data_IF_163420347866
#
_entry.id   IF_163420347866
#
_cell.length_a   1.000
_cell.length_b   1.000
_cell.length_c   1.000
_cell.angle_alpha   90.00
_cell.angle_beta   90.00
_cell.angle_gamma   90.00
#
_symmetry.space_group_name_H-M   'P 1'
#
loop_
_entity.id
_entity.type
_entity.pdbx_description
1 polymer ?
#
# COMPACT_ATOMS: atom_id res chain seq x y z
N UNK A 1 5.10 81.79 36.75
CA UNK A 1 4.92 80.41 35.30
C UNK A 1 4.52 80.55 33.82
N UNK A 2 4.66 80.37 32.97
CA UNK A 2 4.61 80.87 31.42
C UNK A 2 3.18 80.12 30.89
N UNK A 3 2.41 80.91 30.71
CA UNK A 3 0.87 80.01 30.47
C UNK A 3 0.93 79.21 29.11
N UNK A 4 1.78 79.15 28.23
CA UNK A 4 2.00 78.32 26.89
C UNK A 4 2.70 77.02 27.73
N UNK A 5 3.59 76.75 28.77
CA UNK A 5 4.13 75.58 29.13
C UNK A 5 3.11 74.93 30.28
N UNK A 6 1.75 76.17 30.96
CA UNK A 6 0.66 75.73 31.37
C UNK A 6 -0.31 74.71 30.40
N UNK A 7 -0.41 74.98 29.10
CA UNK A 7 -1.02 75.06 28.23
C UNK A 7 -0.55 73.67 27.60
N UNK A 8 0.59 73.13 27.42
CA UNK A 8 1.46 72.25 27.08
C UNK A 8 1.20 71.14 27.46
N UNK A 9 1.45 71.32 29.01
CA UNK A 9 1.28 70.03 30.30
C UNK A 9 0.12 69.77 30.42
N UNK A 10 -1.39 70.56 30.52
CA UNK A 10 -2.66 70.25 30.17
C UNK A 10 -2.97 69.03 29.29
N UNK A 11 -2.32 69.75 27.80
CA UNK A 11 -2.51 69.08 26.37
C UNK A 11 -2.14 67.53 26.64
N UNK A 12 -0.29 67.71 26.92
CA UNK A 12 0.21 66.39 27.57
C UNK A 12 -0.56 65.61 28.53
N UNK A 13 -1.74 65.99 29.55
CA UNK A 13 -1.79 65.01 30.39
C UNK A 13 -3.97 64.92 29.46
N UNK A 14 -4.04 65.78 29.26
CA UNK A 14 -5.32 65.23 28.27
C UNK A 14 -5.01 63.82 27.35
N UNK A 15 -3.87 63.99 26.42
CA UNK A 15 -3.05 63.31 25.57
C UNK A 15 -2.71 61.70 26.25
N UNK A 16 -2.28 61.96 27.58
CA UNK A 16 -2.15 60.21 28.56
C UNK A 16 -3.39 60.19 28.97
N UNK A 17 -4.63 60.87 29.15
CA UNK A 17 -5.71 60.08 29.90
C UNK A 17 -6.45 59.65 28.57
N UNK A 18 -6.21 60.26 27.03
CA UNK A 18 -6.96 59.66 26.07
C UNK A 18 -6.41 57.93 25.47
N UNK A 19 -5.02 57.96 25.76
CA UNK A 19 -4.44 56.81 25.78
C UNK A 19 -4.67 55.87 26.61
N UNK A 20 -5.27 56.41 27.80
CA UNK A 20 -5.76 55.50 28.94
C UNK A 20 -7.08 54.77 28.92
N UNK A 21 -7.89 55.90 27.67
CA UNK A 21 -9.28 55.87 27.44
C UNK A 21 -9.70 54.67 26.23
N UNK A 22 -8.41 54.94 25.41
CA UNK A 22 -7.86 53.59 23.98
C UNK A 22 -7.65 52.85 24.74
N UNK A 23 -6.64 52.27 25.79
CA UNK A 23 -6.08 51.16 26.48
C UNK A 23 -7.57 50.61 27.41
N UNK A 24 -8.60 50.96 28.21
CA UNK A 24 -9.30 50.62 28.48
C UNK A 24 -10.75 50.40 27.37
N UNK A 25 -10.81 50.83 26.50
CA UNK A 25 -11.52 50.01 25.32
C UNK A 25 -11.31 48.98 24.68
N UNK A 26 -9.71 49.03 24.25
CA UNK A 26 -9.31 47.66 23.85
C UNK A 26 -9.09 46.59 24.60
N UNK A 27 -9.00 47.05 26.07
CA UNK A 27 -9.39 45.64 26.99
C UNK A 27 -10.41 45.13 27.05
N UNK A 28 -11.66 46.10 27.76
CA UNK A 28 -12.90 45.93 27.23
C UNK A 28 -13.42 45.14 26.26
N UNK A 29 -13.00 45.54 24.92
CA UNK A 29 -13.31 44.91 23.54
C UNK A 29 -12.87 43.31 24.09
N UNK A 30 -11.96 43.20 23.68
CA UNK A 30 -10.84 41.93 24.36
C UNK A 30 -12.15 41.32 25.16
N UNK A 31 -12.04 41.49 26.64
CA UNK A 31 -12.78 40.84 27.57
C UNK A 31 -13.89 40.68 27.33
N UNK A 32 -14.70 41.15 25.90
CA UNK A 32 -16.57 41.07 25.96
C UNK A 32 -16.13 40.69 24.76
N UNK A 33 -15.18 40.20 23.86
CA UNK A 33 -15.11 39.45 22.36
C UNK A 33 -15.47 37.37 22.69
N UNK A 34 -14.34 37.19 23.95
CA UNK A 34 -14.51 36.28 24.32
C UNK A 34 -14.96 36.07 25.51
N UNK A 35 -16.53 35.61 25.78
CA UNK A 35 -16.72 34.78 27.31
C UNK A 35 -15.90 33.78 27.61
N UNK A 36 -16.10 33.37 28.99
CA UNK A 36 -15.18 32.47 29.31
C UNK A 36 -15.62 30.63 29.04
N UNK A 37 -16.82 31.04 28.03
CA UNK A 37 -17.37 29.58 27.46
C UNK A 37 -16.34 29.64 26.22
N UNK A 38 -15.71 30.08 25.48
CA UNK A 38 -14.67 30.43 24.57
C UNK A 38 -13.79 30.27 24.47
N UNK A 39 -12.98 29.82 25.24
CA UNK A 39 -11.92 29.18 25.67
C UNK A 39 -11.62 28.22 24.65
N UNK A 40 -12.82 27.12 25.17
CA UNK A 40 -12.51 25.42 24.28
C UNK A 40 -12.40 26.02 22.90
N UNK A 41 -13.24 26.95 22.40
CA UNK A 41 -13.20 27.10 20.93
C UNK A 41 -11.86 27.57 20.58
N UNK A 42 -11.27 28.39 21.08
CA UNK A 42 -10.11 29.16 20.62
C UNK A 42 -8.78 27.84 20.87
N UNK A 43 -8.98 27.48 21.78
CA UNK A 43 -8.09 25.86 21.84
C UNK A 43 -8.19 24.76 21.01
N UNK A 44 -9.35 24.83 20.33
CA UNK A 44 -9.69 23.80 19.16
C UNK A 44 -9.22 24.62 18.09
N UNK A 45 -9.38 25.46 18.06
CA UNK A 45 -8.58 26.63 16.51
C UNK A 45 -6.87 26.31 16.81
N UNK A 46 -6.15 26.69 17.79
CA UNK A 46 -5.17 26.72 18.49
C UNK A 46 -4.67 25.10 18.09
N UNK A 47 -4.94 23.71 18.61
CA UNK A 47 -4.88 22.58 18.44
C UNK A 47 -5.24 22.30 16.61
N UNK A 48 -5.94 22.61 15.96
CA UNK A 48 -6.46 21.84 14.50
C UNK A 48 -5.18 23.53 12.96
N UNK A 49 -4.97 24.21 14.09
CA UNK A 49 -3.48 24.63 13.46
C UNK A 49 -2.49 24.34 13.61
N UNK A 50 -1.94 23.77 13.88
CA UNK A 50 -0.59 22.83 15.04
C UNK A 50 -0.79 21.77 14.02
N UNK A 51 -1.82 21.38 14.32
CA UNK A 51 -2.27 19.96 13.30
C UNK A 51 -2.15 20.03 11.76
N UNK A 52 -2.97 21.54 11.50
CA UNK A 52 -2.45 21.86 9.51
C UNK A 52 -0.49 22.19 9.95
N UNK A 53 -0.17 23.23 10.62
CA UNK A 53 1.97 23.11 10.45
C UNK A 53 2.41 21.98 10.33
N UNK A 54 1.94 20.31 11.00
CA UNK A 54 2.82 19.25 10.94
C UNK A 54 2.33 19.15 9.61
N UNK A 55 1.23 18.92 9.23
CA UNK A 55 0.93 17.93 8.16
C UNK A 55 1.69 18.96 6.85
N UNK A 56 2.02 20.15 6.66
CA UNK A 56 2.60 21.67 5.75
C UNK A 56 3.51 20.75 5.45
N UNK A 57 4.45 20.43 7.29
CA UNK A 57 5.36 20.47 7.34
C UNK A 57 6.01 19.14 6.66
N UNK A 58 5.30 17.99 6.91
CA UNK A 58 5.30 16.76 6.56
C UNK A 58 5.49 16.32 5.26
N UNK A 59 4.41 17.38 4.40
CA UNK A 59 4.31 17.76 2.85
C UNK A 59 5.61 18.49 2.30
N UNK A 60 5.81 19.40 2.79
CA UNK A 60 7.39 20.35 2.39
C UNK A 60 8.33 18.93 2.90
N UNK A 61 8.93 18.34 3.12
CA UNK A 61 9.82 17.40 3.43
C UNK A 61 9.67 16.34 2.45
N UNK A 62 8.04 15.99 1.94
CA UNK A 62 8.10 14.89 1.19
C UNK A 62 8.50 15.49 -0.55
N UNK A 63 8.11 16.53 -0.63
CA UNK A 63 8.41 17.50 -2.08
C UNK A 63 9.94 17.60 -1.77
N UNK A 64 10.54 17.88 -0.82
CA UNK A 64 11.67 17.60 -0.82
C UNK A 64 12.54 16.38 -1.23
N UNK A 65 11.84 15.08 -0.75
CA UNK A 65 12.66 13.64 -0.96
C UNK A 65 12.67 13.73 -2.97
N UNK A 66 11.26 13.95 -3.16
CA UNK A 66 11.15 13.85 -4.41
C UNK A 66 11.60 14.75 -5.21
N UNK A 67 12.10 16.15 -4.77
CA UNK A 67 13.04 16.96 -5.78
C UNK A 67 14.25 16.36 -5.83
N UNK A 68 14.54 15.69 -4.79
CA UNK A 68 15.73 14.87 -4.53
C UNK A 68 15.94 13.49 -5.68
N UNK A 69 14.97 13.00 -5.58
CA UNK A 69 14.82 11.56 -6.18
C UNK A 69 14.65 11.69 -8.19
N UNK A 70 13.89 12.85 -8.79
CA UNK A 70 14.15 13.00 -9.65
C UNK A 70 15.13 12.53 -10.59
N UNK A 71 16.44 13.70 -10.04
CA UNK A 71 17.74 13.72 -10.70
C UNK A 71 18.80 12.35 -10.85
N UNK A 72 18.44 11.54 -9.60
CA UNK A 72 18.48 9.83 -9.53
C UNK A 72 18.24 9.28 -10.31
N UNK A 73 16.94 9.52 -10.47
CA UNK A 73 16.24 8.62 -11.66
C UNK A 73 16.42 9.04 -13.47
N UNK A 74 16.63 10.32 -13.20
CA UNK A 74 17.15 10.96 -14.67
C UNK A 74 18.43 10.14 -15.18
N UNK A 75 19.27 9.98 -14.55
CA UNK A 75 20.64 9.59 -14.78
C UNK A 75 20.61 7.89 -14.86
N UNK A 76 19.95 7.10 -13.90
CA UNK A 76 19.40 5.96 -14.43
C UNK A 76 19.19 5.82 -15.51
N UNK A 77 17.94 6.12 -16.16
CA UNK A 77 17.30 6.31 -17.72
C UNK A 77 18.52 6.73 -18.65
N UNK A 78 19.06 7.56 -18.72
CA UNK A 78 20.36 8.08 -19.15
C UNK A 78 21.29 6.66 -18.80
N UNK A 79 22.15 6.07 -18.48
CA UNK A 79 22.85 4.81 -18.24
C UNK A 79 22.17 3.78 -18.42
N UNK A 80 21.06 3.70 -18.33
CA UNK A 80 19.91 2.44 -19.13
C UNK A 80 19.64 2.66 -20.80
N UNK A 81 19.24 4.11 -21.35
CA UNK A 81 19.85 4.13 -22.72
C UNK A 81 21.25 4.01 -23.44
N UNK A 82 22.06 4.37 -22.73
CA UNK A 82 23.64 4.15 -22.94
C UNK A 82 23.95 2.52 -23.09
N UNK A 83 23.43 2.15 -22.33
CA UNK A 83 23.49 0.44 -22.29
C UNK A 83 22.56 -0.19 -23.77
N UNK A 84 21.37 0.40 -23.59
CA UNK A 84 20.73 -0.64 -24.46
C UNK A 84 21.19 -0.18 -26.21
N UNK A 85 22.02 1.54 -26.11
CA UNK A 85 22.30 1.59 -27.63
C UNK A 85 23.55 0.87 -27.95
N UNK A 86 24.75 0.39 -26.78
CA UNK A 86 25.45 -0.52 -26.63
C UNK A 86 25.51 -1.74 -27.28
N UNK A 87 24.20 -2.54 -26.28
CA UNK A 87 23.82 -3.56 -27.00
C UNK A 87 23.22 -3.85 -28.05
N UNK A 88 22.53 -3.00 -28.65
CA UNK A 88 21.87 -2.70 -30.02
C UNK A 88 22.81 -2.46 -31.17
N UNK A 89 24.20 -2.10 -30.61
CA UNK A 89 25.82 -1.80 -31.48
C UNK A 89 25.68 -3.34 -31.76
N UNK A 90 26.34 -3.75 -30.12
CA UNK A 90 26.98 -5.46 -30.50
C UNK A 90 26.26 -6.44 -30.97
N UNK A 91 24.86 -6.37 -31.13
CA UNK A 91 24.10 -7.13 -31.88
C UNK A 91 24.20 -7.19 -33.56
N UNK A 92 24.19 -5.87 -33.58
CA UNK A 92 24.47 -5.02 -35.10
C UNK A 92 25.70 -5.95 -36.00
N UNK A 93 26.34 -5.92 -34.92
CA UNK A 93 28.00 -6.11 -35.16
C UNK A 93 27.85 -7.84 -34.61
N UNK A 94 27.34 -8.26 -34.43
CA UNK A 94 27.35 -9.98 -34.03
C UNK A 94 27.71 -10.68 -35.14
N UNK A 95 29.17 -11.51 -34.85
CA UNK A 95 29.60 -12.79 -35.68
C UNK A 95 28.04 -13.72 -36.28
N UNK A 96 28.22 -13.78 -36.97
CA UNK A 96 26.96 -14.93 -37.34
C UNK A 96 27.00 -16.19 -36.72
N UNK A 97 28.21 -16.95 -36.54
CA UNK A 97 28.05 -17.77 -35.45
C UNK A 97 27.61 -17.53 -34.18
N UNK A 98 27.84 -16.86 -33.51
CA UNK A 98 27.35 -16.34 -31.90
C UNK A 98 25.64 -15.63 -31.82
N UNK A 99 24.87 -14.97 -33.32
CA UNK A 99 23.33 -15.26 -32.84
C UNK A 99 22.74 -16.01 -32.94
N UNK A 100 23.00 -17.65 -33.57
CA UNK A 100 22.58 -18.74 -33.71
C UNK A 100 22.37 -19.86 -32.24
N UNK A 101 23.11 -19.21 -31.45
CA UNK A 101 22.87 -19.43 -29.54
C UNK A 101 22.14 -18.32 -29.45
N UNK A 102 21.39 -17.60 -29.44
CA UNK A 102 20.69 -16.07 -29.16
C UNK A 102 19.32 -16.93 -29.41
N UNK A 103 18.99 -17.37 -30.83
CA UNK A 103 17.65 -17.48 -31.37
C UNK A 103 17.07 -19.16 -30.17
N UNK A 104 17.75 -20.07 -30.05
CA UNK A 104 17.69 -21.19 -29.72
C UNK A 104 17.39 -21.00 -28.10
N UNK A 105 17.84 -20.12 -27.58
CA UNK A 105 17.63 -19.85 -26.02
C UNK A 105 16.17 -19.66 -25.39
N UNK A 106 14.98 -19.15 -26.40
CA UNK A 106 13.92 -18.52 -26.15
C UNK A 106 12.67 -20.03 -26.32
N UNK A 107 13.09 -20.68 -26.12
CA UNK A 107 11.75 -22.19 -25.68
C UNK A 107 12.31 -22.80 -24.36
N UNK A 108 11.92 -22.61 -23.35
CA UNK A 108 11.53 -23.27 -22.06
C UNK A 108 12.69 -23.48 -21.24
N UNK A 109 13.42 -23.41 -19.92
CA UNK A 109 14.49 -23.72 -19.15
C UNK A 109 13.75 -25.75 -18.75
N UNK A 110 13.75 -26.23 -19.64
CA UNK A 110 13.64 -27.84 -18.67
C UNK A 110 14.65 -28.86 -19.47
N UNK A 111 15.36 -29.17 -18.69
CA UNK A 111 16.05 -30.62 -18.81
C UNK A 111 16.45 -30.85 -20.20
N UNK A 112 18.11 -30.74 -19.92
CA UNK A 112 18.66 -31.65 -21.34
C UNK A 112 19.15 -32.90 -21.11
N UNK A 113 19.44 -33.44 -22.59
CA UNK A 113 20.07 -35.00 -22.68
C UNK A 113 18.78 -36.06 -23.51
N UNK A 114 19.70 -36.41 -24.27
CA UNK A 114 19.22 -37.67 -25.41
C UNK A 114 17.73 -37.28 -26.01
N UNK A 115 17.73 -38.26 -27.63
CA UNK A 115 18.29 -38.68 -28.99
C UNK A 115 17.15 -38.89 -29.77
N UNK A 116 18.07 -38.12 -30.92
CA UNK A 116 18.00 -38.80 -32.61
C UNK A 116 16.44 -39.02 -32.46
N UNK A 117 16.74 -38.89 -34.02
CA UNK A 117 15.37 -39.88 -35.34
C UNK A 117 14.29 -39.27 -35.60
N UNK A 118 13.89 -38.56 -36.33
CA UNK A 118 13.25 -38.36 -37.46
C UNK A 118 11.83 -38.31 -37.91
N UNK A 119 11.39 -37.45 -38.98
CA UNK A 119 10.53 -37.40 -39.67
C UNK A 119 9.24 -36.49 -39.82
N UNK A 120 8.57 -35.30 -40.56
CA UNK A 120 7.50 -35.02 -41.12
C UNK A 120 5.94 -35.05 -39.96
N UNK A 121 5.39 -34.06 -40.06
CA UNK A 121 5.22 -32.76 -41.48
C UNK A 121 3.93 -32.02 -40.70
N UNK A 122 4.31 -31.00 -41.65
CA UNK A 122 3.12 -30.05 -41.76
C UNK A 122 1.91 -29.88 -41.97
N UNK A 123 0.95 -29.85 -41.35
CA UNK A 123 -0.21 -29.09 -41.87
C UNK A 123 -1.21 -27.58 -41.02
N UNK A 124 -1.97 -27.18 -41.56
CA UNK A 124 -2.39 -25.70 -40.81
C UNK A 124 -4.18 -26.07 -41.75
N UNK A 125 -5.05 -26.03 -40.90
CA UNK A 125 -6.53 -25.39 -41.05
C UNK A 125 -7.64 -26.33 -40.51
N UNK A 126 -8.71 -25.19 -40.07
CA UNK A 126 -9.90 -25.22 -40.02
C UNK A 126 -10.51 -26.25 -38.88
N UNK A 127 -11.81 -25.83 -38.47
CA UNK A 127 -12.81 -24.56 -37.82
C UNK A 127 -14.34 -24.85 -37.76
N UNK A 128 -15.23 -24.75 -36.89
CA UNK A 128 -16.54 -24.83 -36.57
C UNK A 128 -16.64 -26.21 -36.57
N UNK A 129 -18.20 -26.86 -35.70
CA UNK A 129 -19.12 -25.70 -35.21
C UNK A 129 -19.94 -26.79 -34.22
N UNK A 130 -20.89 -26.59 -33.01
CA UNK A 130 -20.70 -25.14 -32.47
C UNK A 130 -20.36 -25.47 -30.89
N UNK A 131 -21.14 -25.72 -30.06
CA UNK A 131 -22.46 -24.86 -29.23
C UNK A 131 -22.55 -24.55 -27.96
N UNK A 132 -23.69 -24.04 -27.71
CA UNK A 132 -23.93 -23.02 -25.91
C UNK A 132 -25.10 -24.05 -26.12
N UNK A 133 -25.74 -23.65 -24.47
CA UNK A 133 -24.89 -22.82 -23.60
C UNK A 133 -24.47 -23.54 -22.14
N UNK A 134 -23.78 -22.80 -21.14
CA UNK A 134 -24.19 -21.53 -20.57
C UNK A 134 -22.93 -20.58 -19.75
N UNK A 135 -22.77 -19.33 -20.35
CA UNK A 135 -21.92 -18.22 -20.00
C UNK A 135 -20.73 -18.64 -18.71
N UNK A 136 -19.84 -18.32 -18.52
CA UNK A 136 -19.21 -17.23 -18.23
C UNK A 136 -17.51 -16.73 -18.88
N UNK A 137 -17.49 -15.54 -19.21
CA UNK A 137 -16.50 -15.03 -20.06
C UNK A 137 -15.05 -14.35 -19.52
N UNK A 138 -14.46 -15.50 -20.55
CA UNK A 138 -12.76 -15.49 -20.88
C UNK A 138 -11.70 -15.22 -20.04
N UNK A 139 -10.88 -15.82 -19.97
CA UNK A 139 -9.63 -16.01 -19.08
C UNK A 139 -8.64 -14.69 -19.74
N UNK A 140 -7.98 -13.71 -19.10
CA UNK A 140 -7.20 -12.96 -19.29
C UNK A 140 -5.95 -12.95 -18.50
N UNK A 141 -4.78 -13.27 -18.77
CA UNK A 141 -3.62 -13.48 -18.06
C UNK A 141 -3.01 -12.70 -17.06
N UNK A 142 -3.79 -13.01 -16.26
CA UNK A 142 -3.10 -12.16 -14.57
C UNK A 142 -3.03 -12.61 -13.54
N UNK A 143 -2.78 -12.03 -12.61
CA UNK A 143 -2.31 -12.74 -11.08
C UNK A 143 -3.50 -13.96 -11.06
N UNK A 144 -3.47 -15.03 -10.62
CA UNK A 144 -4.48 -16.23 -10.37
C UNK A 144 -4.78 -15.61 -9.09
N UNK A 145 -6.36 -16.43 -8.38
CA UNK A 145 -6.54 -16.11 -7.48
C UNK A 145 -5.92 -16.20 -6.21
N UNK A 146 -6.43 -16.13 -4.71
CA UNK A 146 -6.07 -16.05 -3.64
C UNK A 146 -5.61 -17.37 -3.59
N UNK A 147 -4.70 -17.97 -3.06
CA UNK A 147 -4.59 -19.50 -2.94
C UNK A 147 -5.52 -20.24 -1.54
N UNK A 148 -6.28 -21.00 -1.98
CA UNK A 148 -7.18 -21.67 -0.80
C UNK A 148 -6.69 -22.71 -0.55
N UNK A 149 -5.52 -22.92 0.43
CA UNK A 149 -4.62 -23.86 1.01
C UNK A 149 -5.42 -24.78 1.92
N UNK A 150 -6.28 -24.55 1.57
CA UNK A 150 -7.44 -25.97 2.96
C UNK A 150 -6.70 -26.75 3.64
N UNK A 151 -6.77 -27.18 4.57
CA UNK A 151 -6.14 -28.21 5.39
C UNK A 151 -7.25 -28.84 5.69
N UNK A 152 -6.23 -30.48 5.99
CA UNK A 152 -7.53 -31.48 6.19
C UNK A 152 -7.35 -31.87 7.39
N UNK A 153 -8.40 -33.14 8.18
CA UNK A 153 -8.40 -33.53 9.39
C UNK A 153 -7.22 -34.04 9.79
N UNK A 154 -6.81 -34.41 8.98
CA UNK A 154 -5.14 -35.16 9.26
C UNK A 154 -4.31 -34.51 9.51
N UNK A 155 -3.99 -33.39 8.71
CA UNK A 155 -2.84 -31.78 8.89
C UNK A 155 -3.51 -31.20 10.35
N UNK A 156 -4.60 -31.08 10.77
CA UNK A 156 -5.30 -30.44 12.23
C UNK A 156 -4.95 -31.64 12.88
N UNK A 157 -4.71 -32.86 12.68
CA UNK A 157 -4.87 -33.82 14.00
C UNK A 157 -3.10 -34.68 14.27
N UNK A 158 -2.48 -33.94 13.09
CA UNK A 158 -1.20 -33.64 13.08
C UNK A 158 -0.56 -32.71 14.16
N UNK A 159 -1.39 -31.88 14.76
CA UNK A 159 -0.29 -30.61 15.49
C UNK A 159 -0.49 -31.50 17.04
N UNK A 160 0.15 -30.96 17.62
CA UNK A 160 -0.13 -30.64 19.21
C UNK A 160 -1.53 -30.42 20.01
N UNK A 161 -1.97 -31.27 20.74
CA UNK A 161 -3.56 -31.08 21.40
C UNK A 161 -3.53 -29.42 22.03
N UNK A 162 -2.07 -28.80 22.11
CA UNK A 162 -2.30 -27.57 22.65
C UNK A 162 -2.42 -26.42 21.89
N UNK A 163 -1.80 -26.78 20.60
CA UNK A 163 -2.34 -25.88 19.56
C UNK A 163 -3.53 -26.39 18.70
N UNK A 164 -3.71 -27.35 18.87
CA UNK A 164 -5.11 -27.48 18.19
C UNK A 164 -6.64 -27.31 18.44
N UNK A 165 -6.25 -26.87 20.48
CA UNK A 165 -6.85 -26.64 20.89
C UNK A 165 -8.49 -26.61 21.66
N UNK A 166 -9.07 -25.98 21.07
CA UNK A 166 -10.60 -26.04 20.75
C UNK A 166 -11.22 -25.86 19.06
N UNK A 167 -10.33 -25.51 18.25
CA UNK A 167 -10.36 -25.99 16.83
C UNK A 167 -11.44 -26.52 16.03
N UNK A 168 -11.96 -26.30 15.67
CA UNK A 168 -12.82 -27.38 14.22
C UNK A 168 -12.52 -27.05 12.83
N UNK A 169 -12.41 -28.22 12.28
CA UNK A 169 -11.23 -28.11 10.60
C UNK A 169 -12.58 -27.09 9.95
N UNK A 170 -13.90 -27.21 10.05
CA UNK A 170 -14.39 -25.86 9.45
C UNK A 170 -14.43 -24.39 9.90
N UNK A 171 -14.08 -24.29 11.39
CA UNK A 171 -13.14 -22.73 11.03
C UNK A 171 -11.97 -22.24 10.85
N UNK A 172 -11.07 -23.57 11.11
CA UNK A 172 -10.17 -23.20 10.25
C UNK A 172 -10.03 -22.87 8.65
N UNK A 173 -10.77 -23.90 8.11
CA UNK A 173 -10.88 -23.84 6.70
C UNK A 173 -11.98 -22.24 6.54
N UNK A 174 -13.18 -21.76 7.25
CA UNK A 174 -13.77 -21.02 6.86
C UNK A 174 -12.84 -19.67 6.83
N UNK A 175 -11.93 -19.78 8.51
CA UNK A 175 -11.02 -18.50 8.08
C UNK A 175 -10.08 -18.64 7.04
N UNK A 176 -9.79 -19.66 6.55
CA UNK A 176 -9.15 -19.39 5.02
C UNK A 176 -9.62 -18.49 3.85
N UNK A 177 -11.07 -18.97 3.80
CA UNK A 177 -12.00 -18.45 3.02
C UNK A 177 -12.09 -16.46 3.37
N UNK A 178 -12.43 -16.51 4.48
CA UNK A 178 -12.11 -15.11 4.64
C UNK A 178 -10.57 -14.41 4.31
N UNK A 179 -9.35 -14.95 4.71
CA UNK A 179 -7.89 -14.98 4.53
C UNK A 179 -7.99 -14.19 3.11
N UNK A 180 -8.72 -15.74 1.76
CA UNK A 180 -8.70 -15.12 0.79
C UNK A 180 -9.14 -14.50 0.53
N UNK A 181 -10.07 -13.67 0.51
CA UNK A 181 -10.77 -12.86 0.44
C UNK A 181 -10.07 -11.29 0.43
N UNK A 182 -9.77 -11.24 1.65
CA UNK A 182 -8.83 -9.80 1.83
C UNK A 182 -7.75 -9.57 1.04
N UNK A 183 -7.45 -10.73 0.89
CA UNK A 183 -6.07 -10.94 0.06
C UNK A 183 -6.05 -10.64 -1.38
N UNK A 184 -6.94 -11.07 -1.95
CA UNK A 184 -8.36 -11.34 -3.55
C UNK A 184 -8.31 -9.60 -3.53
N UNK A 185 -9.45 -9.17 -2.31
CA UNK A 185 -9.55 -7.72 -2.48
C UNK A 185 -8.65 -6.51 -2.54
N UNK A 186 -7.41 -6.57 -1.63
CA UNK A 186 -6.13 -6.07 -2.09
C UNK A 186 -5.42 -6.17 -2.86
N UNK A 187 -5.34 -7.58 -3.69
CA UNK A 187 -4.52 -7.70 -4.66
C UNK A 187 -5.34 -6.91 -5.88
N UNK A 188 -6.91 -6.92 -5.56
CA UNK A 188 -7.88 -6.00 -7.11
C UNK A 188 -7.39 -4.26 -6.89
N UNK A 189 -7.73 -4.16 -5.53
CA UNK A 189 -6.64 -2.35 -4.82
C UNK A 189 -5.66 -2.00 -5.51
N UNK A 190 -4.77 -2.66 -5.61
CA UNK A 190 -3.56 -2.53 -5.82
C UNK A 190 -3.19 -2.50 -7.37
N UNK A 191 -3.82 -3.63 -8.26
CA UNK A 191 -4.13 -3.10 -9.69
C UNK A 191 -5.15 -2.18 -9.93
N UNK A 192 -6.10 -1.58 -9.23
CA UNK A 192 -7.20 -0.84 -10.05
C UNK A 192 -6.50 0.22 -10.08
N UNK A 193 -6.93 1.39 -11.80
CA UNK A 193 -6.22 2.20 -11.83
C UNK A 193 -7.08 3.52 -11.20
N UNK A 194 -6.48 4.43 -10.48
CA UNK A 194 -7.25 6.00 -10.38
C UNK A 194 -8.87 5.86 -10.77
N UNK A 195 -9.24 5.73 -11.78
CA UNK A 195 -10.50 6.11 -12.68
C UNK A 195 -11.65 5.11 -11.79
N UNK A 196 -11.25 4.19 -11.20
CA UNK A 196 -12.39 3.37 -10.41
C UNK A 196 -12.04 2.95 -9.22
N UNK A 197 -11.59 3.79 -8.61
CA UNK A 197 -11.90 4.05 -6.92
C UNK A 197 -12.69 5.25 -6.27
N UNK A 198 -13.16 4.98 -5.19
CA UNK A 198 -13.59 5.85 -4.36
C UNK A 198 -12.42 6.32 -3.49
N UNK A 199 -12.98 7.71 -3.23
CA UNK A 199 -11.48 8.07 -2.30
C UNK A 199 -10.87 7.88 -1.44
N UNK A 200 -11.47 7.21 0.00
CA UNK A 200 -10.97 6.87 0.43
C UNK A 200 -10.42 5.45 0.10
N UNK A 201 -10.64 4.26 -1.05
CA UNK A 201 -9.97 3.48 -1.22
C UNK A 201 -9.07 3.80 -1.87
N UNK A 202 -8.85 4.83 -2.86
CA UNK A 202 -8.04 5.06 -3.71
C UNK A 202 -6.51 5.67 -2.86
N UNK A 203 -6.64 6.19 -0.98
CA UNK A 203 -5.65 6.27 -0.18
C UNK A 203 -5.44 4.95 -0.05
N UNK A 204 -6.01 3.76 0.32
CA UNK A 204 -5.68 2.64 1.47
C UNK A 204 -4.71 1.74 -0.28
N UNK A 205 -5.51 1.85 -1.24
CA UNK A 205 -4.85 1.08 -2.49
C UNK A 205 -3.07 1.65 -2.64
N UNK A 206 -3.15 2.82 -2.32
CA UNK A 206 -1.73 3.79 -1.92
C UNK A 206 -0.71 2.99 -1.13
N UNK A 207 -1.13 3.15 0.05
CA UNK A 207 -0.47 2.22 1.39
C UNK A 207 -0.36 1.04 0.56
N UNK A 208 -1.27 0.44 0.31
CA UNK A 208 -1.06 -1.33 -0.22
C UNK A 208 -0.34 -1.61 -1.33
N UNK A 209 0.10 -0.47 -2.11
CA UNK A 209 0.47 -0.49 -3.23
C UNK A 209 2.37 -0.50 -2.68
N UNK A 210 2.80 0.74 -1.88
CA UNK A 210 4.04 0.81 -1.04
C UNK A 210 4.15 0.04 -0.30
N UNK A 211 3.32 -0.63 0.77
CA UNK A 211 3.75 -2.51 1.08
C UNK A 211 4.42 -3.22 0.40
N UNK A 212 3.38 -3.10 -1.68
CA UNK A 212 3.51 -4.19 -1.84
C UNK A 212 4.92 -4.26 -3.14
N UNK A 213 5.63 -2.88 -2.76
CA UNK A 213 7.51 -2.74 -3.56
C UNK A 213 8.19 -3.36 -2.63
N UNK A 214 7.36 -4.01 -0.96
CA UNK A 214 8.38 -4.38 -0.20
C UNK A 214 9.32 -6.17 -0.45
N UNK A 215 10.20 -6.20 -0.67
CA UNK A 215 10.58 -7.48 -1.69
C UNK A 215 10.08 -9.17 -0.45
N UNK A 216 9.73 -8.80 0.57
CA UNK A 216 9.14 -9.72 1.28
C UNK A 216 7.49 -10.08 1.15
N UNK A 217 6.51 -9.34 0.59
CA UNK A 217 5.71 -9.50 -0.06
C UNK A 217 5.47 -9.42 -1.41
N UNK A 218 6.32 -8.46 -2.55
CA UNK A 218 6.42 -8.45 -3.80
C UNK A 218 6.13 -9.86 -4.71
N UNK A 219 5.36 -9.28 -5.13
CA UNK A 219 4.29 -10.49 -6.08
C UNK A 219 3.31 -11.84 -5.09
N UNK A 220 3.43 -11.67 -3.95
CA UNK A 220 2.35 -12.62 -3.11
C UNK A 220 0.86 -12.10 -2.72
N UNK A 221 0.13 -12.71 -2.73
CA UNK A 221 -1.23 -12.48 -1.99
C UNK A 221 -0.66 -12.51 -0.65
N UNK A 222 -1.18 -10.89 0.17
CA UNK A 222 -1.54 -10.73 1.40
C UNK A 222 -2.26 -9.66 1.54
N UNK A 223 -3.04 -9.58 3.05
CA UNK A 223 -3.39 -8.61 3.88
C UNK A 223 -3.18 -8.25 5.07
N UNK A 224 -4.01 -6.87 5.93
CA UNK A 224 -3.02 -6.32 7.16
C UNK A 224 -4.19 -7.26 7.98
N UNK A 225 -3.90 -6.81 9.04
CA UNK A 225 -4.30 -7.15 10.35
C UNK A 225 -5.47 -6.08 10.82
N UNK A 226 -5.70 -5.11 10.18
CA UNK A 226 -6.57 -3.53 9.71
C UNK A 226 -7.81 -4.22 9.19
N UNK A 227 -7.67 -5.47 7.95
CA UNK A 227 -8.34 -5.93 7.05
C UNK A 227 -9.79 -6.99 7.86
N UNK A 228 -8.80 -7.64 9.09
CA UNK A 228 -9.46 -8.64 9.69
C UNK A 228 -10.44 -8.68 10.43
N UNK A 229 -12.12 -8.23 9.71
CA UNK A 229 -13.29 -8.09 10.14
C UNK A 229 -14.03 -9.10 9.66
N UNK A 230 -14.39 -10.45 9.48
CA UNK A 230 -14.91 -11.51 9.24
C UNK A 230 -15.77 -12.15 10.49
N UNK A 231 -16.57 -13.64 9.99
CA UNK A 231 -17.78 -13.46 10.43
C UNK A 231 -16.54 -14.97 10.85
N UNK A 232 -15.68 -15.66 10.11
CA UNK A 232 -14.77 -17.08 10.89
C UNK A 232 -13.43 -16.33 11.49
N UNK A 233 -13.09 -15.19 10.69
CA UNK A 233 -11.75 -14.45 11.07
C UNK A 233 -11.80 -13.58 11.60
N UNK A 234 -11.46 -13.04 13.23
CA UNK A 234 -11.18 -12.44 14.17
C UNK A 234 -9.66 -12.32 14.90
N UNK A 235 -9.81 -10.84 15.69
CA UNK A 235 -8.82 -10.81 16.72
C UNK A 235 -8.54 -10.95 18.01
N UNK A 236 -9.82 -12.36 18.36
CA UNK A 236 -10.25 -12.77 19.28
C UNK A 236 -9.26 -13.83 19.35
N UNK A 237 -9.16 -14.55 21.00
CA UNK A 237 -8.37 -15.82 21.16
C UNK A 237 -8.81 -16.74 20.43
N UNK A 238 -9.59 -17.10 19.74
CA UNK A 238 -9.84 -18.26 19.04
C UNK A 238 -8.88 -17.79 17.17
N UNK A 239 -9.51 -16.61 16.65
CA UNK A 239 -8.36 -16.35 15.35
C UNK A 239 -7.12 -15.98 15.50
N UNK A 240 -6.82 -15.88 16.66
CA UNK A 240 -5.17 -15.81 16.65
C UNK A 240 -5.27 -17.17 16.96
N UNK A 241 -5.33 -18.47 17.74
CA UNK A 241 -4.93 -19.84 17.45
C UNK A 241 -4.90 -20.25 16.11
N UNK A 242 -6.13 -19.80 15.72
CA UNK A 242 -6.18 -20.04 13.96
C UNK A 242 -4.96 -19.64 13.40
N UNK A 243 -4.62 -18.26 13.39
CA UNK A 243 -3.25 -17.98 12.75
C UNK A 243 -2.14 -18.59 13.50
N UNK A 244 -2.02 -18.64 14.54
CA UNK A 244 -0.98 -20.09 14.98
C UNK A 244 -0.72 -21.18 14.60
N UNK A 245 -1.98 -22.25 14.34
CA UNK A 245 -2.01 -23.18 13.53
C UNK A 245 -2.14 -22.86 12.27
N UNK A 246 -2.22 -22.16 11.24
CA UNK A 246 -2.08 -21.92 9.76
C UNK A 246 -0.53 -21.23 9.25
N UNK A 247 -0.15 -20.54 10.45
CA UNK A 247 1.54 -20.51 10.27
C UNK A 247 2.25 -21.71 10.60
N UNK A 248 1.97 -22.76 11.55
CA UNK A 248 2.79 -23.72 11.91
C UNK A 248 2.54 -24.90 10.35
N UNK A 249 1.15 -24.64 9.82
CA UNK A 249 1.00 -25.45 8.72
C UNK A 249 1.50 -24.81 7.16
N UNK A 250 2.56 -23.79 7.28
CA UNK A 250 3.35 -23.10 6.17
C UNK A 250 1.97 -22.42 5.41
N UNK A 251 0.85 -22.57 5.88
CA UNK A 251 -0.36 -21.78 5.03
C UNK A 251 0.22 -19.92 4.89
N UNK A 252 0.77 -19.49 6.20
CA UNK A 252 0.97 -18.22 5.88
C UNK A 252 2.31 -17.82 6.72
N UNK A 253 2.85 -16.62 6.35
CA UNK A 253 3.58 -15.48 6.90
C UNK A 253 3.42 -14.74 7.60
N UNK A 254 3.95 -14.08 8.60
CA UNK A 254 4.27 -12.66 9.09
C UNK A 254 5.33 -11.84 9.07
N UNK A 255 5.02 -10.67 8.46
CA UNK A 255 5.80 -9.27 8.21
C UNK A 255 5.40 -8.35 8.88
N UNK A 256 6.38 -7.18 9.53
CA UNK A 256 5.79 -5.58 9.80
C UNK A 256 6.45 -4.80 8.72
N UNK A 257 5.68 -4.07 8.19
CA UNK A 257 6.49 -2.92 6.91
C UNK A 257 5.92 -1.32 7.88
N UNK A 258 6.76 -0.89 8.41
CA UNK A 258 6.05 0.56 8.84
C UNK A 258 5.43 0.20 10.32
N UNK A 259 4.68 0.91 10.33
CA UNK A 259 3.54 0.05 11.91
C UNK A 259 2.93 -1.21 11.06
N UNK A 260 2.11 -1.42 10.06
CA UNK A 260 1.38 -2.65 9.39
C UNK A 260 2.32 -4.00 10.03
N UNK A 261 1.04 -4.55 10.77
CA UNK A 261 1.60 -6.37 10.92
C UNK A 261 0.87 -6.70 9.15
N UNK A 262 1.54 -7.66 8.38
CA UNK A 262 1.02 -8.02 7.15
C UNK A 262 1.23 -10.03 7.16
N UNK A 263 0.07 -10.24 6.69
CA UNK A 263 -0.05 -11.28 6.99
C UNK A 263 -0.13 -11.96 5.16
N UNK A 264 0.70 -12.82 5.13
CA UNK A 264 1.24 -13.12 3.32
C UNK A 264 0.83 -14.82 3.46
N UNK A 265 0.20 -15.06 2.48
CA UNK A 265 -0.47 -16.11 2.03
C UNK A 265 0.69 -16.86 0.79
N UNK A 266 1.01 -18.03 1.75
CA UNK A 266 2.63 -18.85 1.45
C UNK A 266 1.89 -20.26 0.64
N UNK A 267 2.38 -20.42 -0.24
CA UNK A 267 2.40 -22.40 -0.69
C UNK A 267 3.18 -23.15 0.50
N UNK A 268 2.37 -24.31 0.98
CA UNK A 268 2.94 -25.09 1.75
C UNK A 268 4.13 -25.82 0.73
N UNK A 269 5.39 -25.88 1.83
CA UNK A 269 6.37 -27.12 1.14
C UNK A 269 6.00 -28.24 1.23
#
# INVERSE_FOLDING_TARGET
MDLKQAGSSLDSLISSFNTRILDLQELVIGRNMYPATSVPDLSAVDTAVKAMEFQVQAIKDRLREETEAIPKAKKLIDMSLRQQKKLQHMLAHMPPRLLESVTVSNRNPSNCLMQESSNHDFHLGSLKLDEEPVALPKEKKGRGSAPLWYVTAEELDSLSSYMRGRLTLDKVNAAINDMAAYAETNAQLIAAPKKKLAEGSWEKALELRDIAMTEAVKGKHFFLESDIKGPALKLDNTGKAILTVLRHLGRISEARIGHHRVIILSKPQ
#
